data_IF_072305152849
#
_entry.id   IF_072305152849
#
_cell.length_a   1.000
_cell.length_b   1.000
_cell.length_c   1.000
_cell.angle_alpha   90.00
_cell.angle_beta   90.00
_cell.angle_gamma   90.00
#
_symmetry.space_group_name_H-M   'P 1'
#
loop_
_entity.id
_entity.type
_entity.pdbx_description
1 polymer ?
#
# COMPACT_ATOMS: atom_id res chain seq x y z
N UNK A 1 9.82 18.06 6.03
CA UNK A 1 9.27 17.75 4.71
C UNK A 1 8.74 18.83 4.75
N UNK A 2 8.03 19.86 3.24
CA UNK A 2 7.19 20.43 3.13
C UNK A 2 5.64 20.13 2.96
N UNK A 3 5.03 20.62 3.11
CA UNK A 3 3.69 20.76 2.61
C UNK A 3 3.16 19.90 1.42
N UNK A 4 3.67 20.46 0.09
CA UNK A 4 3.61 19.93 -1.15
C UNK A 4 4.18 18.87 -1.11
N UNK A 5 5.11 18.24 -0.78
CA UNK A 5 5.81 16.99 -0.86
C UNK A 5 5.13 16.46 -0.43
N UNK A 6 4.23 16.41 1.25
CA UNK A 6 3.15 15.69 1.91
C UNK A 6 2.38 15.48 0.75
N UNK A 7 1.53 16.21 0.34
CA UNK A 7 0.79 16.15 -0.68
C UNK A 7 0.59 15.34 -1.52
N UNK A 8 1.87 14.90 -2.31
CA UNK A 8 2.49 14.87 -3.13
C UNK A 8 2.51 12.94 -2.84
N UNK A 9 3.12 12.72 -1.59
CA UNK A 9 3.03 11.76 -0.75
C UNK A 9 2.17 10.78 -0.89
N UNK A 10 0.88 11.53 -0.52
CA UNK A 10 -0.38 11.04 -0.52
C UNK A 10 -0.88 10.09 -1.77
N UNK A 11 -1.03 11.09 -2.88
CA UNK A 11 -0.88 11.07 -4.56
C UNK A 11 -0.11 9.44 -4.69
N UNK A 12 1.06 9.72 -4.42
CA UNK A 12 1.40 8.24 -5.17
C UNK A 12 1.64 7.19 -3.89
N UNK A 13 0.56 7.15 -2.55
CA UNK A 13 0.42 6.57 -1.67
C UNK A 13 -1.04 5.83 -2.36
N UNK A 14 -1.75 6.63 -2.91
CA UNK A 14 -2.97 6.14 -3.63
C UNK A 14 -2.61 5.68 -4.80
N UNK A 15 -1.71 5.94 -5.65
CA UNK A 15 -1.54 5.33 -6.74
C UNK A 15 -0.64 4.10 -7.15
N UNK A 16 -0.12 3.96 -5.65
CA UNK A 16 0.63 2.31 -5.56
C UNK A 16 0.06 1.64 -5.39
N UNK A 17 -1.02 1.49 -4.71
CA UNK A 17 -2.59 0.69 -4.33
C UNK A 17 -3.21 0.67 -5.45
N UNK A 18 -3.63 1.79 -6.25
CA UNK A 18 -4.17 1.25 -7.50
C UNK A 18 -3.65 0.71 -8.58
N UNK A 19 -2.25 1.25 -8.91
CA UNK A 19 -1.28 0.08 -10.12
C UNK A 19 -1.26 -1.11 -9.47
N UNK A 20 -0.80 -1.82 -7.92
CA UNK A 20 -0.37 -2.44 -7.73
C UNK A 20 -1.42 -3.75 -7.88
N UNK A 21 -2.95 -3.02 -7.14
CA UNK A 21 -4.01 -3.78 -7.91
C UNK A 21 -4.39 -3.94 -9.13
N UNK A 22 -4.85 -2.88 -10.17
CA UNK A 22 -5.55 -2.66 -11.35
C UNK A 22 -4.31 -2.84 -12.32
N UNK A 23 -2.94 -2.71 -12.30
CA UNK A 23 -2.13 -3.09 -13.18
C UNK A 23 -1.82 -4.25 -13.39
N UNK A 24 -1.89 -5.22 -12.02
CA UNK A 24 -1.27 -6.58 -12.17
C UNK A 24 -2.73 -7.87 -12.26
N UNK A 25 -3.47 -7.07 -12.05
CA UNK A 25 -5.10 -8.03 -12.52
C UNK A 25 -5.58 -7.71 -13.67
N UNK A 26 -4.88 -6.84 -14.20
CA UNK A 26 -5.40 -6.05 -15.59
C UNK A 26 -7.05 -5.61 -15.46
N UNK A 27 -7.67 -5.03 -14.68
CA UNK A 27 -8.64 -4.41 -14.40
C UNK A 27 -9.32 -5.79 -14.42
N UNK A 28 -8.84 -6.53 -13.27
CA UNK A 28 -9.37 -7.67 -12.48
C UNK A 28 -10.50 -8.68 -13.50
N UNK A 29 -9.20 -8.92 -14.08
CA UNK A 29 -9.47 -10.24 -15.26
C UNK A 29 -8.42 -11.10 -15.25
N UNK A 30 -7.21 -10.74 -14.62
CA UNK A 30 -6.00 -11.91 -14.11
C UNK A 30 -6.73 -12.09 -12.64
N UNK A 31 -6.08 -13.74 -12.34
CA UNK A 31 -6.60 -13.88 -11.24
C UNK A 31 -5.68 -14.33 -10.49
N UNK A 32 -4.10 -14.09 -11.02
CA UNK A 32 -2.82 -14.36 -11.10
C UNK A 32 -2.95 -14.18 -9.38
N UNK A 33 -3.15 -12.65 -8.99
CA UNK A 33 -2.58 -12.65 -7.75
C UNK A 33 -3.47 -13.29 -6.54
N UNK A 34 -4.90 -13.18 -6.75
CA UNK A 34 -5.34 -13.76 -5.72
C UNK A 34 -5.32 -15.92 -5.37
N UNK A 35 -4.73 -15.98 -6.77
CA UNK A 35 -4.30 -17.48 -6.53
C UNK A 35 -3.35 -17.77 -5.70
N UNK A 36 -2.29 -16.67 -5.90
CA UNK A 36 -1.04 -16.93 -4.95
C UNK A 36 -1.23 -16.72 -3.19
N UNK A 37 -1.72 -15.48 -3.31
CA UNK A 37 -2.15 -14.84 -1.93
C UNK A 37 -3.89 -14.51 -1.83
N UNK A 38 -4.76 -15.61 -1.63
CA UNK A 38 -5.89 -15.44 -1.81
C UNK A 38 -6.55 -14.38 -0.21
N UNK A 39 -5.23 -14.26 0.62
CA UNK A 39 -5.92 -13.60 2.12
C UNK A 39 -6.14 -12.16 1.62
N UNK A 40 -4.47 -11.55 1.41
CA UNK A 40 -4.98 -10.45 1.12
C UNK A 40 -5.24 -10.00 -0.24
N UNK A 41 -5.17 -10.44 -1.30
CA UNK A 41 -5.82 -10.65 -2.95
C UNK A 41 -6.92 -11.17 -3.02
N UNK A 42 -7.38 -11.14 -2.21
CA UNK A 42 -9.08 -12.04 -2.47
C UNK A 42 -10.06 -10.54 -3.37
N UNK A 43 -11.01 -10.86 -3.59
CA UNK A 43 -11.84 -9.91 -4.41
C UNK A 43 -12.41 -9.12 -3.46
N UNK A 44 -12.52 -9.19 -2.48
CA UNK A 44 -13.01 -8.11 -1.57
C UNK A 44 -11.63 -7.11 -0.76
N UNK A 45 -10.37 -8.12 -0.55
CA UNK A 45 -9.12 -6.97 -0.55
C UNK A 45 -8.74 -6.53 -1.46
N UNK A 46 -8.90 -6.99 -2.90
CA UNK A 46 -8.23 -5.89 -3.82
C UNK A 46 -9.42 -5.07 -4.06
N UNK A 47 -10.81 -4.84 -3.82
CA UNK A 47 -11.49 -3.32 -3.62
C UNK A 47 -11.20 -2.97 -2.18
N UNK A 48 -11.15 -2.99 -1.17
CA UNK A 48 -10.37 -2.74 -0.03
C UNK A 48 -9.11 -1.66 -0.52
N UNK A 49 -8.21 -2.36 -0.99
CA UNK A 49 -7.35 -2.04 -1.32
C UNK A 49 -7.44 -0.58 -2.43
N UNK A 50 -7.81 -0.51 -3.04
CA UNK A 50 -8.53 0.19 -3.86
C UNK A 50 -9.13 1.28 -2.84
N UNK A 51 -10.24 1.08 -2.26
CA UNK A 51 -10.69 1.93 -1.71
C UNK A 51 -9.99 2.80 -0.32
N UNK A 52 -8.46 1.86 0.27
CA UNK A 52 -7.33 2.37 1.13
C UNK A 52 -7.17 3.91 0.46
N UNK A 53 -6.70 3.42 -1.01
CA UNK A 53 -5.99 3.80 -2.10
C UNK A 53 -7.03 5.86 -2.18
N UNK A 54 -8.01 5.59 -2.38
CA UNK A 54 -9.28 6.84 -2.16
C UNK A 54 -9.23 7.58 -1.20
N UNK A 55 -9.27 6.77 0.18
CA UNK A 55 -8.95 7.32 1.40
C UNK A 55 -7.74 8.63 1.54
N UNK A 56 -6.93 7.71 1.26
CA UNK A 56 -5.73 8.75 0.96
C UNK A 56 -5.62 9.94 0.11
N UNK A 57 -6.10 9.89 -0.89
CA UNK A 57 -6.46 10.65 -1.58
C UNK A 57 -7.37 11.70 -1.30
N UNK A 58 -8.42 11.44 -0.70
CA UNK A 58 -9.59 12.21 -0.05
C UNK A 58 -9.29 13.33 0.69
N UNK A 59 -7.90 13.64 1.43
CA UNK A 59 -7.75 13.48 2.26
C UNK A 59 -6.29 14.77 2.12
N UNK A 60 -5.53 14.28 0.77
CA UNK A 60 -4.04 14.43 0.62
C UNK A 60 -4.50 16.11 0.69
N UNK A 61 -5.60 16.60 0.31
CA UNK A 61 -5.08 18.56 0.61
C UNK A 61 -5.35 19.26 1.61
N UNK A 62 -5.87 18.36 2.68
CA UNK A 62 -6.01 18.63 4.13
C UNK A 62 -5.60 17.44 5.06
N UNK A 63 -4.51 16.89 5.00
CA UNK A 63 -3.81 15.76 5.89
C UNK A 63 -3.87 15.92 7.08
N UNK A 64 -3.33 17.48 7.40
CA UNK A 64 -2.71 17.89 8.37
C UNK A 64 -4.05 18.04 9.59
N UNK A 65 -5.35 18.37 9.03
CA UNK A 65 -6.46 18.85 9.80
C UNK A 65 -6.77 17.44 10.77
N UNK A 66 -6.40 15.96 9.90
CA UNK A 66 -7.09 15.22 10.42
C UNK A 66 -5.83 13.96 10.96
N UNK A 67 -4.45 14.42 11.75
CA UNK A 67 -3.49 13.54 12.14
C UNK A 67 -3.82 12.46 12.93
N UNK A 68 -4.87 11.98 13.48
CA UNK A 68 -5.49 10.54 13.78
C UNK A 68 -5.42 9.59 12.61
N UNK A 69 -6.19 10.09 11.87
CA UNK A 69 -6.52 9.20 10.63
C UNK A 69 -5.04 8.79 9.98
N UNK A 70 -4.35 10.02 9.66
CA UNK A 70 -2.57 9.72 9.45
C UNK A 70 -1.96 8.13 10.48
N UNK A 71 -2.36 8.13 11.65
CA UNK A 71 -1.92 6.70 12.22
C UNK A 71 -2.92 5.60 11.59
N UNK A 72 -3.76 5.80 11.41
CA UNK A 72 -4.57 4.26 11.11
C UNK A 72 -4.40 4.33 9.74
N UNK A 73 -3.50 5.13 9.05
CA UNK A 73 -3.14 4.68 7.32
C UNK A 73 -1.72 3.92 7.49
N UNK A 74 -1.30 4.62 9.02
CA UNK A 74 0.58 3.94 8.96
C UNK A 74 0.09 2.31 9.73
N UNK A 75 -0.65 2.20 10.31
CA UNK A 75 -1.17 1.02 11.13
C UNK A 75 -1.56 0.31 9.66
N UNK A 76 -2.57 0.66 8.85
CA UNK A 76 -2.66 -0.46 7.85
C UNK A 76 -2.10 -0.82 7.03
N UNK A 77 -0.80 0.30 6.75
CA UNK A 77 0.47 0.22 5.75
C UNK A 77 0.95 -1.14 6.85
N UNK A 78 1.17 -1.21 7.86
CA UNK A 78 2.01 -1.84 8.42
C UNK A 78 1.34 -3.14 8.75
N UNK A 79 0.12 -3.25 8.80
CA UNK A 79 -0.82 -5.11 8.49
C UNK A 79 -0.47 -5.18 7.13
N UNK A 80 -0.60 -4.25 6.34
CA UNK A 80 -0.19 -5.48 4.83
C UNK A 80 1.34 -5.60 4.71
N UNK A 81 2.33 -5.01 5.35
CA UNK A 81 3.71 -4.98 5.41
C UNK A 81 3.71 -6.45 6.32
N UNK A 82 3.12 -6.62 7.08
CA UNK A 82 3.13 -8.05 8.23
C UNK A 82 2.74 -9.22 7.31
N UNK A 83 1.38 -8.67 6.56
CA UNK A 83 0.91 -10.23 5.94
C UNK A 83 1.40 -10.73 4.93
N UNK A 84 2.40 -9.36 4.11
CA UNK A 84 3.24 -9.99 3.02
C UNK A 84 4.46 -10.49 3.46
N UNK A 85 5.06 -10.34 5.34
CA UNK A 85 6.51 -10.70 5.53
C UNK A 85 6.26 -12.48 5.77
N UNK A 86 4.52 -12.33 6.72
CA UNK A 86 4.09 -13.76 6.58
C UNK A 86 4.28 -15.05 5.29
N UNK A 87 3.80 -13.85 4.46
CA UNK A 87 3.14 -14.84 3.68
C UNK A 87 4.82 -15.11 2.52
N UNK A 88 5.78 -14.85 2.64
CA UNK A 88 7.11 -14.46 2.51
C UNK A 88 7.99 -15.85 2.86
N UNK A 89 7.27 -15.62 4.50
CA UNK A 89 8.37 -16.70 5.34
C UNK A 89 7.25 -18.38 5.27
N UNK A 90 6.14 -18.47 4.60
CA UNK A 90 5.25 -19.56 5.22
C UNK A 90 5.17 -19.85 4.00
N UNK A 91 5.37 -19.55 2.52
CA UNK A 91 5.40 -20.33 1.38
C UNK A 91 6.08 -19.66 0.12
N UNK A 92 7.63 -19.69 0.96
CA UNK A 92 8.74 -19.15 -0.03
C UNK A 92 8.69 -19.78 -1.53
N UNK A 93 8.44 -20.97 -1.15
CA UNK A 93 8.55 -21.83 -2.80
C UNK A 93 7.39 -21.93 -3.98
N UNK A 94 6.34 -20.52 -3.74
CA UNK A 94 5.98 -19.71 -4.71
C UNK A 94 6.48 -18.93 -5.25
N UNK A 95 7.21 -18.07 -4.37
CA UNK A 95 8.22 -17.06 -5.48
C UNK A 95 8.59 -18.05 -6.60
N UNK A 96 9.58 -18.94 -6.21
CA UNK A 96 10.52 -19.75 -6.98
C UNK A 96 9.84 -20.22 -8.40
N UNK A 97 8.20 -20.67 -8.07
CA UNK A 97 7.46 -20.75 -9.40
C UNK A 97 7.24 -19.37 -10.24
N UNK A 98 6.97 -18.52 -9.28
CA UNK A 98 6.78 -17.33 -9.85
C UNK A 98 7.95 -16.95 -11.04
N UNK A 99 9.30 -17.13 -10.41
CA UNK A 99 10.05 -16.82 -11.38
C UNK A 99 9.93 -17.79 -12.39
N UNK A 100 9.46 -18.85 -12.54
CA UNK A 100 10.02 -19.79 -13.61
C UNK A 100 8.44 -19.21 -14.38
N UNK A 101 7.34 -18.45 -13.69
CA UNK A 101 6.12 -18.39 -14.74
C UNK A 101 5.61 -17.03 -15.10
N UNK A 102 6.36 -16.08 -14.41
CA UNK A 102 6.57 -14.45 -14.66
C UNK A 102 6.95 -14.02 -13.69
N UNK A 103 8.52 -13.10 -14.69
CA UNK A 103 9.15 -12.02 -13.73
C UNK A 103 8.64 -11.04 -13.18
N UNK A 104 7.52 -10.51 -13.62
CA UNK A 104 6.35 -9.40 -13.02
C UNK A 104 5.82 -9.53 -12.25
N UNK A 105 5.44 -10.92 -11.77
CA UNK A 105 4.80 -11.44 -10.63
C UNK A 105 5.54 -11.47 -9.66
N UNK A 106 6.98 -12.08 -9.89
CA UNK A 106 8.05 -12.69 -9.04
C UNK A 106 8.11 -11.05 -8.30
N UNK A 107 8.72 -9.90 -9.42
CA UNK A 107 9.19 -8.85 -8.66
C UNK A 107 8.10 -8.20 -7.59
N UNK A 108 6.54 -8.24 -8.19
CA UNK A 108 5.47 -7.76 -7.17
C UNK A 108 5.78 -8.78 -6.07
N UNK A 109 5.08 -9.65 -6.22
CA UNK A 109 5.40 -10.48 -4.72
C UNK A 109 6.50 -10.39 -3.70
N UNK A 110 7.59 -10.36 -4.82
CA UNK A 110 8.82 -10.03 -3.88
C UNK A 110 9.64 -8.66 -3.27
N UNK A 111 8.38 -7.55 -3.26
CA UNK A 111 8.60 -6.34 -3.14
C UNK A 111 7.66 -5.84 -2.34
N UNK A 112 6.39 -6.06 -3.11
CA UNK A 112 5.25 -5.46 -2.65
C UNK A 112 5.21 -4.79 -1.34
N UNK A 113 5.20 -5.47 -0.48
CA UNK A 113 5.54 -5.34 1.47
C UNK A 113 5.87 -3.93 2.07
N UNK A 114 7.00 -4.08 0.92
CA UNK A 114 8.35 -3.03 1.12
C UNK A 114 7.79 -1.78 0.72
N UNK A 115 7.20 -1.60 -0.24
CA UNK A 115 6.83 -0.56 -0.59
C UNK A 115 5.33 0.08 0.79
N UNK A 116 4.70 -0.83 1.43
CA UNK A 116 3.95 -0.63 2.42
C UNK A 116 4.84 -0.15 3.69
N UNK A 117 5.52 -1.07 3.88
CA UNK A 117 6.87 -0.49 4.71
C UNK A 117 7.25 1.03 4.80
N UNK A 118 7.31 1.50 3.84
CA UNK A 118 7.80 2.93 3.30
C UNK A 118 6.34 3.84 3.43
N UNK A 119 5.65 3.42 3.35
CA UNK A 119 4.51 4.50 3.10
C UNK A 119 4.26 4.58 4.41
N UNK A 120 4.01 3.12 5.39
CA UNK A 120 3.51 3.58 6.81
C UNK A 120 4.55 4.30 7.64
N UNK A 121 6.12 4.52 7.25
CA UNK A 121 7.13 5.63 7.87
C UNK A 121 6.63 6.69 7.43
N UNK A 122 6.14 6.97 6.06
CA UNK A 122 5.59 8.43 5.61
C UNK A 122 4.66 8.95 6.53
N UNK A 123 3.64 7.67 6.45
CA UNK A 123 2.41 7.94 7.05
C UNK A 123 2.31 8.59 8.58
N UNK A 124 3.43 7.90 9.47
CA UNK A 124 3.90 8.25 10.96
C UNK A 124 4.69 9.60 10.53
N UNK A 125 5.28 9.66 10.00
CA UNK A 125 5.93 11.29 9.80
C UNK A 125 4.72 11.99 9.44
N UNK A 126 4.16 11.82 8.64
CA UNK A 126 3.61 13.27 8.20
C UNK A 126 1.74 13.31 9.48
N UNK A 127 1.76 12.43 10.44
CA UNK A 127 0.87 12.55 11.16
C UNK A 127 1.78 13.19 12.23
N UNK A 128 3.12 12.59 12.96
CA UNK A 128 3.70 13.31 13.60
C UNK A 128 4.15 15.11 13.34
N UNK A 129 3.95 15.36 12.21
CA UNK A 129 4.26 16.37 11.55
C UNK A 129 3.21 17.45 11.79
N UNK A 130 2.13 16.81 11.35
CA UNK A 130 0.41 17.49 11.65
C UNK A 130 0.34 18.19 13.05
N UNK A 131 0.63 16.98 13.79
CA UNK A 131 0.04 17.07 15.37
C UNK A 131 1.44 18.07 16.37
N UNK A 132 2.27 18.43 15.73
CA UNK A 132 3.40 19.64 15.70
C UNK A 132 2.89 21.19 14.88
N UNK A 133 1.78 21.33 14.52
CA UNK A 133 1.56 22.43 13.70
C UNK A 133 2.38 22.96 12.38
N UNK A 134 3.39 21.79 11.82
CA UNK A 134 4.36 21.71 11.26
C UNK A 134 3.53 22.47 9.33
N UNK A 135 2.50 22.07 9.48
CA UNK A 135 1.86 22.03 8.46
C UNK A 135 0.68 22.46 8.12
N UNK A 136 0.31 23.80 9.13
CA UNK A 136 -0.24 24.60 9.24
C UNK A 136 -0.09 25.63 8.50
N UNK A 137 -1.66 26.40 7.96
CA UNK A 137 -0.94 27.26 6.78
C UNK A 137 -1.88 28.91 7.24
#
# INVERSE_FOLDING_TARGET
>A
MQLKSAREGFFLAGLYNFIGVLGFTQFFTDTTLMDNDPIVFSWLGQILILLWGLAYWSVAKHFWQVPVLLWVFCVEKLVYFGAWLHWLLTTPEKLDVLAGQSMVYFCFFASYGFGDFLFAIFFARVAVGSMKGKFEI
#
